data_IF_582335309671
#
_entry.id   IF_582335309671
#
_cell.length_a   1.000
_cell.length_b   1.000
_cell.length_c   1.000
_cell.angle_alpha   90.00
_cell.angle_beta   90.00
_cell.angle_gamma   90.00
#
_symmetry.space_group_name_H-M   'P 1'
#
loop_
_entity.id
_entity.type
_entity.pdbx_description
1 polymer ?
#
# COMPACT_ATOMS: atom_id res chain seq x y z
N UNK A 1 -18.05 18.91 0.69
CA UNK A 1 -17.19 18.12 1.16
C UNK A 1 -16.64 17.06 1.73
N UNK A 2 -17.51 16.44 2.34
CA UNK A 2 -17.75 15.02 2.64
C UNK A 2 -16.72 14.04 1.74
N UNK A 3 -17.21 14.16 -0.02
CA UNK A 3 -17.06 13.38 -0.87
C UNK A 3 -15.70 13.64 -1.51
N UNK A 4 -14.96 14.92 -1.15
CA UNK A 4 -13.28 15.14 -1.08
C UNK A 4 -12.95 14.29 -0.17
N UNK A 5 -13.15 14.70 1.07
CA UNK A 5 -12.34 13.65 2.38
C UNK A 5 -12.44 11.88 2.23
N UNK A 6 -13.60 11.70 1.83
CA UNK A 6 -13.95 9.81 1.26
C UNK A 6 -12.43 9.41 0.26
N UNK A 7 -12.62 10.36 -0.22
CA UNK A 7 -11.39 10.50 -1.32
C UNK A 7 -9.47 9.89 -0.88
N UNK A 8 -9.47 10.87 -0.51
CA UNK A 8 -8.37 10.84 0.31
C UNK A 8 -8.32 10.03 1.01
N UNK A 9 -9.13 9.20 2.20
CA UNK A 9 -8.96 8.11 2.91
C UNK A 9 -9.41 7.02 2.13
N UNK A 10 -9.79 7.22 1.26
CA UNK A 10 -9.54 5.29 0.41
C UNK A 10 -8.15 5.36 -0.46
N UNK A 11 -7.83 6.57 -0.55
CA UNK A 11 -6.10 6.52 -1.26
C UNK A 11 -5.19 6.37 -0.13
N UNK A 12 -5.08 6.83 0.92
CA UNK A 12 -4.34 6.28 2.14
C UNK A 12 -4.17 4.97 2.34
N UNK A 13 -5.82 4.51 2.56
CA UNK A 13 -5.76 3.10 2.58
C UNK A 13 -5.08 2.04 1.82
N UNK A 14 -5.51 2.37 0.18
CA UNK A 14 -4.90 1.82 -0.85
C UNK A 14 -3.32 1.81 -0.76
N UNK A 15 -2.77 2.86 -0.33
CA UNK A 15 -1.39 3.12 -0.20
C UNK A 15 -0.62 2.50 1.22
N UNK A 16 -1.12 2.28 1.88
CA UNK A 16 -1.45 1.40 3.24
C UNK A 16 -1.62 0.03 3.23
N UNK A 17 -2.32 -0.35 2.40
CA UNK A 17 -2.42 -1.93 1.50
C UNK A 17 -1.85 -2.53 0.78
N UNK A 18 -0.54 -1.19 0.19
CA UNK A 18 -0.03 -1.53 -1.19
C UNK A 18 1.46 -1.67 -0.35
N UNK A 19 1.78 -1.06 0.81
CA UNK A 19 2.89 -1.21 1.13
C UNK A 19 2.66 -2.34 2.22
N UNK A 20 1.96 -2.73 2.46
CA UNK A 20 1.85 -4.12 3.65
C UNK A 20 2.05 -5.41 2.17
N UNK A 21 1.49 -5.28 1.26
CA UNK A 21 1.15 -6.41 -0.38
C UNK A 21 2.89 -6.32 -0.57
N UNK A 22 3.44 -5.12 -0.48
CA UNK A 22 5.02 -5.14 -0.86
C UNK A 22 5.87 -6.02 0.14
N UNK A 23 5.62 -5.48 1.79
CA UNK A 23 6.30 -5.85 2.88
C UNK A 23 5.91 -7.30 2.87
N UNK A 24 4.47 -8.06 2.81
CA UNK A 24 4.71 -9.03 2.76
C UNK A 24 5.25 -10.38 1.66
N UNK A 25 5.41 -9.42 0.45
CA UNK A 25 6.44 -10.10 -0.69
C UNK A 25 7.55 -10.10 -0.04
N UNK A 26 8.54 -8.74 0.42
CA UNK A 26 9.23 -9.01 0.34
C UNK A 26 10.18 -9.95 1.67
N UNK A 27 8.53 -10.33 2.63
CA UNK A 27 9.18 -11.05 3.80
C UNK A 27 9.11 -12.35 3.26
N UNK A 28 8.07 -13.03 2.07
CA UNK A 28 8.00 -14.15 1.59
C UNK A 28 9.44 -14.55 0.58
N UNK A 29 10.39 -13.61 -0.16
CA UNK A 29 11.74 -13.47 -0.52
C UNK A 29 12.60 -14.34 0.58
N UNK A 30 12.61 -13.76 1.76
CA UNK A 30 13.03 -14.02 2.33
C UNK A 30 12.91 -15.07 4.10
N UNK A 31 11.72 -15.29 3.96
CA UNK A 31 11.35 -16.52 5.34
C UNK A 31 10.42 -17.93 3.91
N UNK A 32 11.14 -18.94 4.43
CA UNK A 32 10.59 -20.33 4.08
C UNK A 32 8.86 -20.41 4.87
N UNK A 33 8.90 -20.04 5.79
CA UNK A 33 7.12 -20.35 6.19
C UNK A 33 6.13 -19.64 4.92
N UNK A 34 5.57 -20.40 4.30
CA UNK A 34 4.29 -20.05 3.61
C UNK A 34 3.12 -20.07 4.46
N UNK A 35 2.47 -18.42 4.04
CA UNK A 35 1.26 -18.65 4.65
C UNK A 35 -0.04 -18.85 4.10
N UNK A 36 -0.42 -19.98 3.87
CA UNK A 36 -0.73 -20.33 2.88
C UNK A 36 -2.52 -19.63 2.97
N UNK A 37 -3.16 -19.09 1.80
CA UNK A 37 -4.08 -18.28 1.59
C UNK A 37 -4.02 -16.61 1.91
N UNK A 38 -3.11 -16.63 2.96
CA UNK A 38 -3.32 -15.08 3.41
C UNK A 38 -2.65 -13.87 2.09
N UNK A 39 -1.23 -14.54 1.55
CA UNK A 39 -1.08 -13.77 0.49
C UNK A 39 -2.25 -13.08 -0.69
N UNK A 40 -2.60 -14.78 -1.22
CA UNK A 40 -3.83 -14.35 -2.13
C UNK A 40 -5.14 -13.60 -1.59
N UNK A 41 -5.19 -13.70 0.15
CA UNK A 41 -6.27 -12.63 0.31
C UNK A 41 -5.73 -11.04 0.35
N UNK A 42 -4.67 -11.10 1.16
CA UNK A 42 -4.02 -9.52 0.65
C UNK A 42 -4.00 -9.02 -0.91
N UNK A 43 -3.24 -9.84 -1.17
CA UNK A 43 -3.29 -8.96 -3.20
C UNK A 43 -4.59 -9.23 -3.60
N UNK A 44 -5.89 -10.10 -3.56
CA UNK A 44 -7.08 -9.25 -3.85
C UNK A 44 -7.68 -8.52 -3.25
N UNK A 45 -7.50 -8.42 -2.56
CA UNK A 45 -7.96 -6.89 -1.72
C UNK A 45 -7.16 -5.63 -1.65
N UNK A 46 -6.49 -6.08 -2.23
CA UNK A 46 -5.55 -4.84 -2.79
C UNK A 46 -5.50 -4.19 -3.99
N UNK A 47 -6.09 -5.37 -4.67
CA UNK A 47 -6.81 -5.42 -6.45
C UNK A 47 -8.02 -4.35 -6.11
N UNK A 48 -8.98 -5.00 -5.44
CA UNK A 48 -10.17 -4.73 -5.16
C UNK A 48 -10.35 -3.44 -4.78
N UNK A 49 -8.91 -2.81 -3.78
CA UNK A 49 -9.42 -0.85 -3.21
C UNK A 49 -8.34 -0.25 -4.50
N UNK A 50 -7.50 -1.43 -5.41
CA UNK A 50 -7.13 -0.03 -6.20
C UNK A 50 -7.97 0.18 -7.41
N UNK A 51 -8.82 -0.87 -7.92
CA UNK A 51 -9.87 -0.81 -8.58
C UNK A 51 -10.95 0.71 -8.18
N UNK A 52 -11.76 0.20 -6.61
CA UNK A 52 -12.28 1.71 -6.31
C UNK A 52 -11.56 2.71 -5.99
N UNK A 53 -10.01 2.89 -5.52
CA UNK A 53 -9.58 4.40 -5.81
C UNK A 53 -9.17 4.84 -7.35
N UNK A 54 -9.00 3.75 -8.37
CA UNK A 54 -9.14 4.53 -9.87
C UNK A 54 -10.15 4.26 -10.28
N UNK A 55 -11.44 4.10 -9.58
CA UNK A 55 -12.98 4.71 -10.13
C UNK A 55 -12.67 6.11 -9.80
N UNK A 56 -12.66 6.20 -8.51
CA UNK A 56 -13.08 6.94 -7.69
C UNK A 56 -11.80 8.67 -8.24
N UNK A 57 -10.75 8.29 -8.78
CA UNK A 57 -9.65 9.28 -9.21
C UNK A 57 -9.88 9.42 -10.52
N UNK A 58 -10.89 8.67 -11.38
CA UNK A 58 -11.31 8.79 -12.71
C UNK A 58 -11.10 9.97 -13.82
N UNK A 59 -11.71 10.82 -13.08
CA UNK A 59 -11.76 12.28 -13.97
C UNK A 59 -10.40 12.86 -13.69
N UNK A 60 -10.00 12.92 -12.80
CA UNK A 60 -8.75 13.17 -11.84
C UNK A 60 -7.58 13.24 -13.26
N UNK A 61 -7.30 11.53 -13.20
CA UNK A 61 -6.99 10.88 -13.56
C UNK A 61 -6.77 11.22 -15.42
N UNK A 62 -8.03 11.44 -15.91
CA UNK A 62 -8.28 11.66 -17.28
C UNK A 62 -7.96 13.00 -17.39
N UNK A 63 -8.08 14.45 -16.60
CA UNK A 63 -7.79 16.00 -16.78
C UNK A 63 -6.14 15.84 -16.42
N UNK A 64 -5.47 14.58 -15.65
CA UNK A 64 -4.28 14.65 -15.66
C UNK A 64 -3.73 14.18 -16.76
N UNK A 65 -4.36 13.48 -17.35
CA UNK A 65 -3.95 12.41 -18.94
C UNK A 65 -3.79 13.18 -19.85
N UNK A 66 -5.28 14.22 -20.28
CA UNK A 66 -4.92 15.43 -21.14
C UNK A 66 -4.24 16.68 -20.91
N UNK A 67 -4.13 16.58 -19.64
CA UNK A 67 -2.83 17.91 -19.53
C UNK A 67 -1.46 17.69 -19.92
N UNK A 68 -1.43 15.96 -19.99
CA UNK A 68 -0.14 15.44 -20.29
C UNK A 68 0.00 15.41 -22.03
N UNK A 69 -1.54 15.65 -22.82
CA UNK A 69 -1.63 15.14 -24.53
C UNK A 69 -0.30 16.23 -24.61
N UNK A 70 1.36 16.15 -24.54
CA UNK A 70 2.27 17.02 -25.12
C UNK A 70 1.77 17.13 -26.69
N UNK A 71 1.42 18.30 -26.88
CA UNK A 71 1.05 18.78 -28.54
C UNK A 71 2.50 18.46 -29.41
N UNK A 72 2.59 16.77 -29.65
CA UNK A 72 3.47 16.89 -30.54
C UNK A 72 4.07 17.67 -31.81
N UNK A 73 5.02 18.29 -31.18
CA UNK A 73 5.48 19.00 -32.72
C UNK A 73 5.55 18.37 -34.09
N UNK A 74 4.68 19.11 -35.02
CA UNK A 74 4.80 18.55 -35.81
C UNK A 74 6.20 18.66 -37.05
N UNK A 75 6.89 17.73 -36.78
CA UNK A 75 8.11 17.36 -36.92
C UNK A 75 8.23 17.94 -38.54
N UNK A 76 8.57 19.02 -39.10
CA UNK A 76 8.83 19.84 -40.01
C UNK A 76 10.67 19.61 -40.27
N UNK A 77 10.98 18.24 -40.95
CA UNK A 77 12.23 18.04 -41.12
C UNK A 77 13.20 18.86 -42.31
N UNK A 78 13.55 19.62 -42.08
CA UNK A 78 14.36 20.25 -42.59
C UNK A 78 15.43 21.31 -41.97
N UNK A 79 16.74 20.30 -42.28
CA UNK A 79 17.99 21.30 -41.58
C UNK A 79 19.11 20.34 -42.26
N UNK A 80 19.38 20.86 -43.40
CA UNK A 80 20.58 21.05 -44.27
C UNK A 80 21.41 21.93 -43.32
N UNK A 81 22.26 21.31 -42.40
CA UNK A 81 23.59 22.47 -42.29
C UNK A 81 24.67 21.64 -42.48
N UNK A 82 25.47 22.70 -43.90
CA UNK A 82 26.97 21.92 -43.65
C UNK A 82 27.76 22.60 -42.62
N UNK A 83 28.47 22.36 -42.33
CA UNK A 83 29.77 22.13 -41.39
C UNK A 83 30.99 22.68 -42.41
N UNK A 84 31.24 23.51 -42.13
CA UNK A 84 32.60 23.54 -43.09
C UNK A 84 33.71 23.70 -41.95
N UNK A 85 34.78 23.16 -41.74
CA UNK A 85 35.68 23.22 -40.72
C UNK A 85 36.85 24.39 -41.57
N UNK A 86 37.14 25.14 -40.63
CA UNK A 86 37.83 26.29 -40.95
C UNK A 86 39.40 25.46 -40.21
N UNK A 87 40.43 25.21 -41.04
CA UNK A 87 41.20 24.73 -40.48
C UNK A 87 42.62 26.21 -40.08
N UNK A 88 42.73 26.12 -38.62
CA UNK A 88 43.99 26.98 -38.25
C UNK A 88 45.53 26.33 -38.58
N UNK A 89 45.80 27.11 -39.00
CA UNK A 89 47.50 26.91 -39.25
C UNK A 89 48.12 27.27 -37.96
N UNK A 90 49.15 26.47 -37.04
CA UNK A 90 50.11 27.44 -35.81
C UNK A 90 50.96 26.96 -36.85
N UNK A 91 51.48 28.23 -37.50
CA UNK A 91 53.17 28.80 -37.41
C UNK A 91 53.92 28.19 -36.11
N UNK A 92 54.97 28.02 -36.13
CA UNK A 92 56.24 27.38 -34.92
C UNK A 92 56.92 28.23 -35.54
N UNK A 93 57.25 29.09 -34.76
CA UNK A 93 58.95 30.04 -35.00
C UNK A 93 59.63 30.24 -33.66
N UNK A 94 60.65 29.69 -33.73
CA UNK A 94 61.56 29.78 -32.33
C UNK A 94 61.70 31.26 -32.19
N UNK A 95 62.76 31.23 -30.99
CA UNK A 95 63.52 32.62 -30.69
C UNK A 95 63.47 33.17 -29.26
N UNK A 96 64.61 32.07 -28.28
CA UNK A 96 64.92 32.88 -27.17
C UNK A 96 64.76 34.46 -27.19
N UNK A 97 64.29 34.96 -26.03
CA UNK A 97 65.09 35.89 -24.94
C UNK A 97 64.25 36.39 -23.87
N UNK A 98 65.60 36.60 -22.41
CA UNK A 98 65.29 36.96 -21.50
C UNK A 98 64.38 38.41 -21.58
N UNK A 99 63.68 38.13 -20.70
CA UNK A 99 62.85 39.71 -20.26
C UNK A 99 63.02 39.64 -18.98
N UNK A 100 63.78 40.34 -18.41
CA UNK A 100 63.21 41.78 -16.87
C UNK A 100 61.79 41.50 -16.26
N UNK A 101 62.19 41.55 -15.27
CA UNK A 101 61.19 42.16 -14.60
C UNK A 101 59.94 42.98 -14.66
N UNK A 102 58.59 42.82 -15.01
CA UNK A 102 57.42 43.35 -15.62
C UNK A 102 56.76 43.74 -13.82
N UNK A 103 56.88 44.89 -13.07
CA UNK A 103 56.09 45.31 -12.35
C UNK A 103 54.49 45.59 -13.03
N UNK A 104 54.12 44.19 -12.38
CA UNK A 104 52.18 44.21 -12.35
C UNK A 104 52.10 45.46 -11.67
N UNK A 105 51.18 46.74 -11.94
CA UNK A 105 50.23 47.38 -11.52
C UNK A 105 49.02 46.86 -11.02
N UNK A 106 48.46 46.42 -10.24
CA UNK A 106 47.26 45.37 -9.95
C UNK A 106 46.00 46.28 -10.66
N UNK A 107 46.01 45.17 -11.54
CA UNK A 107 44.14 45.85 -12.19
C UNK A 107 43.20 45.91 -10.88
N UNK A 108 42.57 47.43 -11.12
CA UNK A 108 41.01 47.31 -10.36
C UNK A 108 39.62 46.58 -10.98
N UNK A 109 40.07 45.34 -11.12
CA UNK A 109 39.03 44.42 -11.73
C UNK A 109 37.59 44.93 -10.89
N UNK A 110 36.83 46.15 -11.43
CA UNK A 110 35.38 46.14 -11.54
C UNK A 110 34.57 44.42 -11.97
N UNK A 111 34.70 43.71 -11.35
CA UNK A 111 33.67 42.09 -11.83
C UNK A 111 32.21 43.23 -11.46
N UNK A 112 31.88 43.40 -12.34
CA UNK A 112 30.24 43.69 -12.34
C UNK A 112 29.53 42.17 -12.67
N UNK A 113 28.58 41.93 -11.68
CA UNK A 113 28.08 39.80 -11.37
C UNK A 113 27.67 39.71 -12.75
N UNK A 114 27.34 39.00 -13.41
CA UNK A 114 26.98 38.53 -14.23
C UNK A 114 26.01 38.13 -14.29
N UNK A 115 24.85 38.37 -15.06
CA UNK A 115 23.15 37.76 -14.80
C UNK A 115 23.41 36.56 -16.06
N UNK A 116 23.63 35.45 -14.86
CA UNK A 116 23.00 33.92 -15.21
C UNK A 116 21.71 34.20 -15.16
N UNK A 117 21.29 34.01 -16.50
CA UNK A 117 19.78 33.43 -17.26
C UNK A 117 19.84 31.73 -17.11
N UNK A 118 20.00 30.98 -16.19
CA UNK A 118 19.78 29.47 -16.35
C UNK A 118 18.89 29.37 -16.48
N UNK A 119 18.70 29.20 -17.82
CA UNK A 119 17.23 28.38 -18.37
C UNK A 119 17.27 26.63 -17.34
N UNK A 120 16.17 26.43 -17.47
CA UNK A 120 15.56 25.37 -16.38
C UNK A 120 15.86 24.47 -17.67
N UNK A 121 16.62 23.15 -17.51
CA UNK A 121 17.00 22.17 -18.22
C UNK A 121 15.28 21.57 -18.65
N UNK A 122 14.92 20.94 -19.80
CA UNK A 122 13.69 20.22 -20.16
C UNK A 122 14.49 18.65 -20.08
N UNK A 123 14.24 17.64 -18.87
CA UNK A 123 14.50 16.06 -18.89
C UNK A 123 13.78 15.84 -19.43
N UNK A 124 13.56 15.44 -20.76
CA UNK A 124 12.45 14.44 -21.80
C UNK A 124 12.64 13.07 -20.96
N UNK A 125 12.16 12.31 -19.93
CA UNK A 125 12.11 11.47 -19.25
C UNK A 125 11.22 10.69 -20.42
N UNK A 126 11.41 9.72 -21.24
CA UNK A 126 10.43 8.44 -22.18
C UNK A 126 10.15 7.46 -20.93
N UNK A 127 9.08 7.69 -20.27
CA UNK A 127 8.42 6.65 -20.13
C UNK A 127 7.72 5.64 -20.85
N UNK A 128 8.18 4.35 -20.85
CA UNK A 128 7.37 3.79 -21.73
C UNK A 128 6.51 3.09 -20.63
N UNK A 129 5.24 3.35 -21.20
CA UNK A 129 4.11 2.38 -20.14
C UNK A 129 3.70 1.42 -21.37
N UNK A 130 3.97 0.05 -20.27
CA UNK A 130 3.29 -1.40 -21.05
C UNK A 130 1.90 -1.21 -21.28
N UNK A 131 1.83 -1.86 -22.69
CA UNK A 131 0.73 -2.32 -23.23
C UNK A 131 -0.17 -3.38 -22.18
N UNK A 132 -1.41 -3.25 -21.40
CA UNK A 132 -1.88 -4.02 -20.91
C UNK A 132 -3.06 -4.62 -21.64
N UNK A 133 -2.70 -6.20 -21.32
CA UNK A 133 -3.63 -7.17 -22.52
C UNK A 133 -4.80 -7.26 -21.56
N UNK A 134 -6.02 -7.06 -21.91
CA UNK A 134 -7.47 -7.14 -21.24
C UNK A 134 -8.02 -8.11 -21.43
N UNK A 135 -7.41 -8.74 -22.85
CA UNK A 135 -7.93 -10.50 -23.12
C UNK A 135 -7.15 -11.61 -22.13
N UNK A 136 -6.16 -11.22 -21.16
CA UNK A 136 -5.73 -11.98 -20.33
C UNK A 136 -6.18 -11.56 -18.84
N UNK A 137 -6.75 -10.65 -18.73
CA UNK A 137 -7.91 -10.00 -17.41
C UNK A 137 -8.62 -10.80 -17.07
N UNK A 138 -9.52 -10.88 -18.16
CA UNK A 138 -11.04 -11.17 -18.74
C UNK A 138 -10.73 -12.85 -18.40
N UNK A 139 -10.09 -13.35 -18.77
CA UNK A 139 -9.83 -15.07 -18.63
C UNK A 139 -9.11 -15.29 -17.18
N UNK A 140 -8.79 -14.34 -16.25
CA UNK A 140 -8.86 -14.81 -14.73
C UNK A 140 -9.94 -14.42 -13.98
N UNK A 141 -11.01 -13.66 -14.42
CA UNK A 141 -12.16 -13.68 -13.81
C UNK A 141 -13.24 -14.56 -14.30
N UNK A 142 -12.91 -15.53 -15.16
CA UNK A 142 -13.85 -16.78 -16.24
C UNK A 142 -13.44 -18.22 -14.30
N UNK A 143 -11.92 -17.81 -14.58
CA UNK A 143 -11.46 -18.98 -13.14
C UNK A 143 -11.98 -18.70 -11.85
N UNK A 144 -11.89 -17.20 -11.36
CA UNK A 144 -12.65 -17.22 -9.84
C UNK A 144 -14.53 -17.53 -10.40
N UNK A 145 -14.86 -17.05 -10.88
CA UNK A 145 -15.95 -17.54 -11.32
C UNK A 145 -16.36 -19.38 -10.84
N UNK A 146 -15.54 -20.04 -11.58
CA UNK A 146 -15.63 -20.75 -11.93
C UNK A 146 -15.24 -21.92 -10.41
N UNK A 147 -14.40 -21.17 -10.03
CA UNK A 147 -13.69 -21.82 -7.91
C UNK A 147 -14.78 -21.42 -7.19
N UNK A 148 -15.70 -20.17 -7.43
CA UNK A 148 -16.67 -19.99 -6.30
C UNK A 148 -18.10 -21.34 -6.60
N UNK A 149 -17.99 -21.50 -7.73
CA UNK A 149 -18.97 -22.47 -8.11
C UNK A 149 -18.70 -23.73 -7.56
N UNK A 150 -17.44 -24.45 -7.79
CA UNK A 150 -16.84 -25.22 -7.26
C UNK A 150 -17.06 -25.47 -5.65
N UNK A 151 -17.01 -24.39 -5.08
CA UNK A 151 -17.09 -24.15 -3.52
C UNK A 151 -18.58 -24.26 -2.96
N UNK A 152 -19.45 -23.43 -3.69
CA UNK A 152 -20.75 -24.06 -3.30
C UNK A 152 -21.29 -25.28 -3.77
N UNK A 153 -20.80 -26.00 -5.07
CA UNK A 153 -21.15 -26.95 -4.90
C UNK A 153 -20.12 -28.57 -3.61
N UNK A 154 -19.30 -27.96 -3.32
CA UNK A 154 -18.83 -28.63 -2.00
C UNK A 154 -18.87 -28.26 -0.97
N UNK A 155 -19.70 -27.05 -0.92
CA UNK A 155 -20.77 -27.23 0.37
C UNK A 155 -22.11 -27.59 0.49
N UNK A 156 -22.53 -27.75 -0.98
CA UNK A 156 -23.54 -28.62 -1.28
C UNK A 156 -23.96 -30.18 -0.91
N UNK A 157 -22.76 -30.77 -0.55
CA UNK A 157 -22.08 -32.29 -0.14
C UNK A 157 -21.92 -31.96 1.03
N UNK A 158 -22.34 -31.50 2.37
CA UNK A 158 -22.08 -31.43 3.25
C UNK A 158 -23.47 -32.06 4.44
N UNK A 159 -23.02 -32.75 5.01
CA UNK A 159 -23.92 -33.33 5.82
C UNK A 159 -25.13 -32.16 6.65
N UNK A 160 -26.21 -32.74 6.72
CA UNK A 160 -27.41 -31.55 7.39
C UNK A 160 -26.90 -30.89 7.96
N UNK A 161 -26.25 -31.52 8.96
CA UNK A 161 -25.80 -30.95 10.98
C UNK A 161 -25.20 -29.87 10.68
N UNK A 162 -23.97 -29.98 9.70
CA UNK A 162 -22.79 -29.34 9.21
C UNK A 162 -22.98 -27.93 8.70
N UNK A 163 -24.57 -28.37 7.80
CA UNK A 163 -24.64 -27.03 7.17
C UNK A 163 -25.54 -25.94 7.88
N UNK A 164 -25.96 -26.47 8.95
CA UNK A 164 -27.04 -26.06 9.51
C UNK A 164 -26.46 -25.16 10.74
N UNK A 165 -24.92 -25.30 11.21
CA UNK A 165 -24.27 -24.90 11.90
C UNK A 165 -23.63 -23.85 10.90
N UNK A 166 -23.44 -24.05 9.59
CA UNK A 166 -22.42 -22.82 8.54
C UNK A 166 -23.29 -21.93 8.01
N UNK A 167 -24.63 -21.68 8.38
CA UNK A 167 -25.69 -21.65 8.06
C UNK A 167 -26.04 -20.46 9.36
N UNK A 168 -25.89 -20.77 10.33
CA UNK A 168 -26.14 -20.05 11.60
C UNK A 168 -24.97 -19.00 11.60
N UNK A 169 -23.35 -19.18 11.44
CA UNK A 169 -22.70 -18.89 11.43
C UNK A 169 -22.98 -17.51 10.46
N UNK A 170 -22.95 -18.11 9.11
CA UNK A 170 -23.18 -16.73 7.71
C UNK A 170 -24.48 -15.96 8.62
N UNK A 171 -25.40 -16.20 9.26
CA UNK A 171 -26.89 -15.82 9.67
C UNK A 171 -25.82 -14.41 10.72
N UNK A 172 -25.80 -15.27 11.90
CA UNK A 172 -24.86 -14.32 12.99
C UNK A 172 -24.02 -13.28 12.54
N UNK A 173 -23.22 -13.43 11.53
CA UNK A 173 -21.95 -13.25 10.68
C UNK A 173 -22.57 -11.48 10.10
N UNK A 174 -23.61 -11.85 8.91
CA UNK A 174 -24.16 -10.76 8.56
C UNK A 174 -24.92 -9.82 9.61
N UNK A 175 -25.75 -10.62 10.53
CA UNK A 175 -26.80 -9.56 11.84
C UNK A 175 -25.37 -8.73 12.19
N UNK A 176 -24.10 -9.47 12.53
CA UNK A 176 -23.19 -8.21 13.57
C UNK A 176 -22.22 -7.77 12.75
N UNK A 177 -21.99 -8.20 11.35
CA UNK A 177 -21.61 -6.89 10.37
C UNK A 177 -22.93 -5.51 9.61
N UNK A 178 -24.26 -6.10 10.01
CA UNK A 178 -25.14 -5.18 9.97
C UNK A 178 -24.86 -4.02 11.05
N UNK A 179 -25.26 -4.77 11.86
CA UNK A 179 -25.07 -3.69 13.13
C UNK A 179 -23.81 -3.29 12.95
N UNK A 180 -22.65 -3.29 13.01
CA UNK A 180 -21.37 -2.82 13.04
C UNK A 180 -21.21 -1.63 11.73
N UNK A 181 -21.93 -1.91 10.82
CA UNK A 181 -22.26 -1.00 9.50
C UNK A 181 -23.20 -0.10 9.69
N UNK A 182 -24.00 -0.31 10.48
CA UNK A 182 -25.30 0.81 11.53
C UNK A 182 -24.39 1.71 12.13
N UNK A 183 -23.47 0.88 13.65
CA UNK A 183 -22.92 1.86 14.62
C UNK A 183 -21.69 2.48 13.95
N UNK A 184 -21.01 1.77 12.81
CA UNK A 184 -20.22 2.59 11.87
C UNK A 184 -19.83 4.68 12.17
N UNK A 185 -21.43 4.73 11.65
CA UNK A 185 -21.08 6.20 11.51
C UNK A 185 -21.55 7.22 12.69
N UNK A 186 -21.84 6.31 13.42
CA UNK A 186 -21.93 7.33 15.08
C UNK A 186 -20.81 7.65 16.08
N UNK A 187 -19.64 6.65 15.81
CA UNK A 187 -18.76 6.24 16.77
C UNK A 187 -17.33 6.68 16.16
N UNK A 188 -16.43 7.38 17.15
CA UNK A 188 -15.11 6.98 16.99
C UNK A 188 -14.65 5.96 16.53
N UNK A 189 -13.48 5.95 15.52
CA UNK A 189 -13.29 4.61 15.31
C UNK A 189 -12.16 4.03 16.81
N UNK A 190 -12.00 4.69 17.58
CA UNK A 190 -11.39 4.08 18.71
C UNK A 190 -12.69 3.12 19.46
N UNK A 191 -13.79 3.62 19.66
CA UNK A 191 -15.27 3.21 20.10
C UNK A 191 -15.69 1.81 19.47
N UNK A 192 -15.38 1.94 17.84
CA UNK A 192 -15.88 1.15 17.02
C UNK A 192 -14.85 -0.06 16.78
N UNK A 193 -13.24 0.24 16.95
CA UNK A 193 -12.59 -1.09 17.59
C UNK A 193 -12.65 -1.61 18.48
N UNK A 194 -13.21 -0.83 19.55
CA UNK A 194 -13.70 -1.64 21.14
C UNK A 194 -15.32 -2.75 20.75
N UNK A 195 -16.03 -2.51 20.21
CA UNK A 195 -16.83 -3.09 19.57
C UNK A 195 -16.73 -4.01 18.90
N UNK A 196 -15.54 -4.00 18.04
CA UNK A 196 -15.16 -4.82 16.77
C UNK A 196 -14.66 -5.83 17.53
N UNK A 197 -13.86 -5.86 18.69
CA UNK A 197 -13.44 -6.78 19.43
C UNK A 197 -13.88 -7.12 20.42
N UNK A 198 -14.83 -6.42 21.09
CA UNK A 198 -15.95 -7.42 22.11
C UNK A 198 -16.86 -8.13 21.45
N UNK A 199 -17.30 -8.03 20.37
CA UNK A 199 -18.42 -8.94 19.37
C UNK A 199 -17.33 -10.16 19.30
N UNK A 200 -16.29 -9.92 19.01
CA UNK A 200 -15.35 -11.08 18.47
C UNK A 200 -15.05 -12.00 19.53
N UNK A 201 -15.14 -12.17 20.92
CA UNK A 201 -15.25 -13.38 21.78
C UNK A 201 -16.45 -14.14 21.59
N UNK A 202 -17.77 -13.35 21.57
CA UNK A 202 -18.68 -14.46 21.42
C UNK A 202 -18.71 -15.46 19.87
N UNK A 203 -17.94 -14.48 19.11
CA UNK A 203 -17.86 -15.25 18.13
C UNK A 203 -16.67 -16.28 17.75
N UNK A 204 -16.04 -15.60 18.78
CA UNK A 204 -15.02 -16.83 18.96
C UNK A 204 -15.30 -17.81 19.52
N UNK A 205 -15.70 -18.16 20.34
CA UNK A 205 -16.43 -19.00 21.25
C UNK A 205 -17.22 -19.99 21.13
N UNK A 206 -17.98 -19.67 19.85
CA UNK A 206 -18.87 -20.25 19.08
C UNK A 206 -18.24 -21.11 18.08
N UNK A 207 -17.12 -20.36 17.13
CA UNK A 207 -16.35 -21.15 16.44
C UNK A 207 -15.32 -22.07 16.94
N UNK A 208 -14.89 -22.15 18.23
CA UNK A 208 -14.14 -22.53 18.55
C UNK A 208 -12.30 -21.97 18.27
N UNK A 209 -12.43 -20.60 18.22
CA UNK A 209 -10.90 -20.31 17.52
C UNK A 209 -10.20 -20.41 18.21
N UNK A 210 -8.80 -20.20 17.64
CA UNK A 210 -7.34 -20.72 18.51
C UNK A 210 -7.44 -19.35 19.06
N UNK A 211 -7.18 -19.21 20.80
CA UNK A 211 -7.19 -18.01 21.37
C UNK A 211 -6.38 -17.46 21.20
N UNK A 212 -4.90 -17.55 20.67
CA UNK A 212 -3.77 -17.49 20.50
C UNK A 212 -3.63 -16.19 19.48
N UNK A 213 -5.02 -16.17 18.35
CA UNK A 213 -4.61 -15.17 17.75
C UNK A 213 -4.75 -13.86 17.85
N UNK A 214 -5.61 -13.42 18.55
CA UNK A 214 -5.55 -11.79 19.12
C UNK A 214 -4.54 -11.37 19.90
N UNK A 215 -3.86 -12.08 20.28
CA UNK A 215 -2.08 -12.36 21.44
C UNK A 215 -1.20 -12.13 20.52
N UNK A 216 -1.22 -12.82 18.79
CA UNK A 216 -0.21 -12.67 17.85
C UNK A 216 -0.60 -11.48 17.32
N UNK A 217 -1.85 -11.02 17.26
CA UNK A 217 -2.01 -9.76 16.73
C UNK A 217 -1.59 -8.23 17.56
N UNK A 218 -1.94 -8.38 18.89
CA UNK A 218 -1.27 -7.45 19.59
C UNK A 218 -0.44 -7.20 19.89
N UNK A 219 0.83 -8.63 19.77
CA UNK A 219 2.40 -8.17 19.88
C UNK A 219 2.96 -7.86 18.32
N UNK A 220 1.84 -7.93 17.32
CA UNK A 220 2.20 -7.49 15.98
C UNK A 220 2.26 -5.41 16.10
N UNK A 221 0.81 -5.49 16.70
CA UNK A 221 0.49 -3.97 17.09
C UNK A 221 1.89 -3.25 17.96
N UNK A 222 1.80 -3.64 19.15
CA UNK A 222 2.69 -3.46 19.82
C UNK A 222 4.48 -3.23 18.65
N UNK A 223 4.99 -4.14 18.20
CA UNK A 223 5.91 -3.69 17.31
C UNK A 223 5.74 -2.49 16.30
N UNK A 224 4.61 -2.36 15.89
CA UNK A 224 3.93 -1.24 15.33
C UNK A 224 4.07 -0.01 16.05
N UNK A 225 3.95 -0.13 16.70
CA UNK A 225 3.83 0.64 18.12
C UNK A 225 4.99 1.50 18.00
N UNK A 226 5.90 0.67 17.96
CA UNK A 226 7.23 0.92 18.81
C UNK A 226 8.17 1.91 17.53
N UNK A 227 7.47 1.25 16.30
CA UNK A 227 8.03 1.88 15.13
C UNK A 227 7.81 3.22 14.54
N UNK A 228 6.37 3.31 14.72
CA UNK A 228 5.50 4.76 15.20
C UNK A 228 5.93 5.78 16.07
N UNK A 229 5.85 4.96 17.30
CA UNK A 229 6.74 6.32 18.28
C UNK A 229 8.30 6.68 17.71
N UNK A 230 9.11 5.52 16.99
CA UNK A 230 10.13 6.42 16.98
C UNK A 230 10.53 7.10 15.57
N UNK A 231 9.82 7.20 14.75
CA UNK A 231 8.89 8.36 14.06
C UNK A 231 8.41 9.63 14.72
N UNK A 232 7.96 9.70 15.29
CA UNK A 232 7.79 10.05 16.55
C UNK A 232 6.52 10.70 16.68
N UNK A 233 5.33 9.81 15.79
CA UNK A 233 3.93 10.17 15.80
C UNK A 233 3.41 9.55 17.17
N UNK A 234 3.65 10.62 18.35
CA UNK A 234 3.15 9.89 19.36
C UNK A 234 1.19 9.51 19.79
N UNK A 235 0.68 10.42 18.54
CA UNK A 235 -0.90 9.91 19.32
C UNK A 235 -0.81 9.04 18.45
N UNK A 236 -0.21 9.08 17.44
CA UNK A 236 -0.54 7.41 16.54
C UNK A 236 -0.56 6.59 17.46
N UNK A 237 0.96 6.41 17.85
CA UNK A 237 1.69 5.04 18.69
C UNK A 237 0.83 5.08 19.82
N UNK A 238 0.60 5.81 20.76
CA UNK A 238 -1.30 5.93 21.84
C UNK A 238 -2.24 4.99 21.60
N UNK A 239 -2.33 5.29 20.09
CA UNK A 239 -3.64 4.48 19.37
C UNK A 239 -3.58 3.25 19.24
N UNK A 240 -2.25 2.89 18.76
CA UNK A 240 -2.13 1.74 18.38
C UNK A 240 -1.84 0.53 19.47
N UNK A 241 -1.13 1.07 20.85
CA UNK A 241 -0.99 0.90 22.03
C UNK A 241 -2.20 0.41 22.48
N UNK A 242 -3.26 1.40 22.58
CA UNK A 242 -4.47 1.14 23.21
C UNK A 242 -5.40 0.01 22.41
N UNK A 243 -5.27 -0.04 21.10
CA UNK A 243 -5.85 -1.50 20.27
C UNK A 243 -4.90 -2.76 20.67
N UNK A 244 -3.54 -2.76 20.99
CA UNK A 244 -2.67 -4.16 21.30
C UNK A 244 -3.56 -3.96 22.70
N UNK A 245 -3.54 -3.73 23.74
CA UNK A 245 -3.95 -3.48 25.16
C UNK A 245 -5.25 -4.50 24.83
N UNK A 246 -6.40 -3.84 23.98
CA UNK A 246 -7.47 -4.50 24.08
C UNK A 246 -7.57 -5.83 23.50
N UNK A 247 -6.60 -5.87 22.20
CA UNK A 247 -6.28 -7.32 21.86
C UNK A 247 -5.71 -8.25 22.50
N UNK A 248 -4.69 -7.86 23.48
CA UNK A 248 -4.01 -8.67 24.93
C UNK A 248 -5.57 -9.70 25.68
N UNK A 249 -6.24 -8.35 26.23
CA UNK A 249 -7.51 -8.58 27.33
C UNK A 249 -8.13 -9.77 26.59
N UNK A 250 -8.73 -8.99 25.32
CA UNK A 250 -9.74 -10.34 24.64
C UNK A 250 -8.86 -12.04 24.68
N UNK A 251 -7.83 -11.71 23.70
CA UNK A 251 -6.97 -12.93 24.36
C UNK A 251 -7.15 -13.73 25.21
N UNK A 252 -6.49 -13.12 26.58
CA UNK A 252 -6.44 -13.58 27.76
C UNK A 252 -7.71 -14.26 28.05
N UNK A 253 -8.99 -13.38 28.02
CA UNK A 253 -10.52 -13.94 28.19
C UNK A 253 -10.71 -15.28 27.51
N UNK A 254 -10.38 -15.35 25.93
CA UNK A 254 -10.38 -16.06 25.15
C UNK A 254 -9.35 -18.18 25.55
N UNK A 255 -8.15 -17.67 26.35
CA UNK A 255 -7.35 -18.71 27.11
C UNK A 255 -8.20 -18.84 28.01
N UNK A 256 -8.70 -18.21 28.86
CA UNK A 256 -9.35 -18.75 30.33
C UNK A 256 -10.88 -19.52 29.74
N UNK A 257 -11.19 -19.00 29.15
CA UNK A 257 -13.00 -19.75 28.03
C UNK A 257 -12.43 -21.06 27.57
N UNK A 258 -11.21 -21.21 27.17
CA UNK A 258 -10.91 -22.54 26.44
C UNK A 258 -9.97 -22.98 27.84
N UNK A 259 -9.52 -22.90 28.37
CA UNK A 259 -9.09 -23.88 29.74
C UNK A 259 -10.24 -24.08 30.68
N UNK A 260 -11.29 -23.44 30.85
CA UNK A 260 -12.33 -24.16 31.32
C UNK A 260 -13.03 -25.01 30.41
N UNK A 261 -13.18 -24.85 29.51
CA UNK A 261 -13.97 -25.95 28.29
C UNK A 261 -13.43 -26.56 28.52
N UNK A 262 -11.81 -26.78 28.35
CA UNK A 262 -11.05 -28.16 28.02
C UNK A 262 -11.03 -28.64 29.64
N UNK A 263 -10.85 -28.09 30.67
CA UNK A 263 -11.34 -28.44 32.10
C UNK A 263 -12.34 -29.53 32.20
N UNK A 264 -13.69 -29.18 31.38
CA UNK A 264 -14.57 -30.17 31.71
C UNK A 264 -14.97 -31.27 31.06
N UNK A 265 -13.83 -31.24 30.15
CA UNK A 265 -13.98 -32.46 28.87
C UNK A 265 -12.88 -33.60 29.77
N UNK A 266 -11.80 -33.12 30.42
CA UNK A 266 -11.26 -34.40 30.97
C UNK A 266 -11.97 -34.55 32.75
N UNK A 267 -12.33 -34.42 32.62
CA UNK A 267 -13.48 -34.63 34.21
C UNK A 267 -14.46 -35.55 34.03
N UNK A 268 -14.94 -35.81 32.92
CA UNK A 268 -16.15 -36.64 31.80
C UNK A 268 -15.58 -37.56 31.68
N UNK A 269 -14.28 -37.83 31.09
CA UNK A 269 -13.27 -39.26 30.69
C UNK A 269 -12.87 -40.25 32.13
N UNK A 270 -13.03 -40.09 33.29
CA UNK A 270 -13.07 -40.61 34.22
C UNK A 270 -14.31 -41.44 34.99
#
# INVERSE_FOLDING_TARGET
MLAKDLRGIIVNIFLILSLFSIFFYIYRIFNPFDFPGLWERIFYFNIGFGIVALVSYYNEIIDFLNRFEIKLPKRKRKFKRKIEFKKWKLKKGGGSKTLTKIKLKKPKFQLKKPKFHIKKPEIRIKIFLPKINWDKIENRFISIKFFFVKLIRRIGRLPKRTKLKILGFFVGLVIYSTFLIWVYPKFSFDEFMFFALLGYVPISIIFSLDPRYPIGIALLLLIICAIVLFQGFEDYANRIAIYAYYGLVVGVILMFVDYVRNSNKDNFKI
#
